data_IF_305550054828
#
_entry.id   IF_305550054828
#
_cell.length_a   1.000
_cell.length_b   1.000
_cell.length_c   1.000
_cell.angle_alpha   90.00
_cell.angle_beta   90.00
_cell.angle_gamma   90.00
#
_symmetry.space_group_name_H-M   'P 1'
#
loop_
_entity.id
_entity.type
_entity.pdbx_description
1 polymer ?
#
# COMPACT_ATOMS: atom_id res chain seq x y z
N UNK A 1 29.05 2.66 -8.65
CA UNK A 1 30.28 3.59 -7.98
C UNK A 1 29.30 5.13 -8.01
N UNK A 2 28.83 5.29 -9.42
CA UNK A 2 27.95 6.72 -9.18
C UNK A 2 26.59 6.65 -8.91
N UNK A 3 25.78 5.39 -8.89
CA UNK A 3 24.44 4.98 -8.40
C UNK A 3 24.65 4.90 -6.88
N UNK A 4 25.73 4.08 -6.53
CA UNK A 4 25.70 3.42 -5.27
C UNK A 4 25.76 5.03 -3.98
N UNK A 5 26.57 5.92 -4.65
CA UNK A 5 26.91 7.26 -3.67
C UNK A 5 25.48 7.59 -4.13
N UNK A 6 24.50 7.70 -4.75
CA UNK A 6 23.23 8.41 -5.02
C UNK A 6 22.11 7.87 -4.11
N UNK A 7 22.36 6.27 -3.64
CA UNK A 7 21.95 5.76 -2.69
C UNK A 7 21.77 6.24 -1.40
N UNK A 8 23.20 6.71 -0.91
CA UNK A 8 23.76 6.60 0.61
C UNK A 8 22.95 8.14 1.02
N UNK A 9 22.83 8.81 -0.23
CA UNK A 9 22.35 10.24 0.32
C UNK A 9 20.57 10.11 0.44
N UNK A 10 20.21 9.00 0.27
CA UNK A 10 18.83 9.34 -0.20
C UNK A 10 18.11 8.59 1.72
N UNK A 11 16.84 9.29 1.88
CA UNK A 11 16.00 9.40 2.90
C UNK A 11 16.42 7.68 3.46
N UNK A 12 16.40 7.36 4.73
CA UNK A 12 16.60 5.78 5.21
C UNK A 12 15.57 5.95 5.44
N UNK A 13 14.92 4.45 5.42
CA UNK A 13 13.70 3.50 4.86
C UNK A 13 12.89 4.02 6.16
N UNK A 14 11.54 4.46 6.11
CA UNK A 14 10.65 4.03 7.15
C UNK A 14 10.01 2.57 6.77
N UNK A 15 9.82 1.94 8.80
CA UNK A 15 9.23 0.82 8.06
C UNK A 15 8.33 0.78 8.10
N UNK A 16 7.24 0.78 7.23
CA UNK A 16 5.76 0.42 6.98
C UNK A 16 5.09 -1.01 8.06
N UNK A 17 6.10 -2.14 7.80
CA UNK A 17 6.01 -3.02 8.79
C UNK A 17 5.58 -3.02 10.39
N UNK A 18 6.41 -2.02 10.93
CA UNK A 18 6.73 -1.60 12.31
C UNK A 18 5.38 -0.68 12.24
N UNK A 19 5.85 0.49 11.98
CA UNK A 19 4.34 1.73 11.59
C UNK A 19 2.87 0.73 11.57
N UNK A 20 2.68 0.01 11.34
CA UNK A 20 1.42 -0.97 10.92
C UNK A 20 1.06 -1.41 12.42
N UNK A 21 2.18 -2.56 12.81
CA UNK A 21 2.22 -2.89 14.03
C UNK A 21 2.12 -2.25 15.37
N UNK A 22 2.33 -0.73 15.21
CA UNK A 22 2.54 0.15 16.22
C UNK A 22 1.19 0.63 16.69
N UNK A 23 0.71 0.85 15.15
CA UNK A 23 -0.54 1.78 15.08
C UNK A 23 -1.75 1.48 15.99
N UNK A 24 -2.43 2.19 16.08
CA UNK A 24 -3.55 2.12 17.41
C UNK A 24 -5.00 1.89 15.61
N UNK A 25 -4.39 2.52 14.75
CA UNK A 25 -5.75 2.38 13.82
C UNK A 25 -4.82 1.03 12.26
N UNK A 26 -3.86 1.38 11.99
CA UNK A 26 -3.45 0.52 10.82
C UNK A 26 -4.10 1.19 9.30
N UNK A 27 -4.13 2.25 9.29
CA UNK A 27 -5.08 2.58 8.14
C UNK A 27 -3.75 3.30 7.21
N UNK A 28 -3.37 2.82 5.96
CA UNK A 28 -2.95 3.00 4.76
C UNK A 28 -3.80 3.70 4.07
N UNK A 29 -3.43 5.38 4.05
CA UNK A 29 -4.37 5.95 3.41
C UNK A 29 -3.43 6.09 1.99
N UNK A 30 -4.74 6.15 0.86
CA UNK A 30 -4.44 5.88 -0.46
C UNK A 30 -3.92 7.24 -1.56
N UNK A 31 -3.55 7.40 -2.04
CA UNK A 31 -3.85 8.84 -3.23
C UNK A 31 -3.67 8.08 -4.39
N UNK A 32 -5.04 8.17 -4.95
CA UNK A 32 -4.98 8.54 -6.31
C UNK A 32 -6.57 8.62 -6.64
N UNK A 33 -5.66 9.37 -8.34
CA UNK A 33 -6.78 10.06 -8.90
C UNK A 33 -8.11 9.45 -9.33
N UNK A 34 -7.97 8.49 -10.36
CA UNK A 34 -8.72 7.62 -10.88
C UNK A 34 -8.97 6.08 -10.15
N UNK A 35 -9.81 5.36 -10.65
CA UNK A 35 -9.82 3.94 -10.53
C UNK A 35 -10.24 3.30 -11.88
N UNK A 36 -9.91 2.15 -12.24
CA UNK A 36 -10.57 1.57 -13.30
C UNK A 36 -11.71 1.09 -13.07
N UNK A 37 -12.24 0.98 -12.12
CA UNK A 37 -13.83 0.47 -11.67
C UNK A 37 -14.90 1.61 -11.78
N UNK A 38 -14.27 2.75 -11.06
CA UNK A 38 -14.92 4.20 -10.95
C UNK A 38 -14.71 5.38 -12.19
N UNK A 39 -13.70 5.05 -12.22
CA UNK A 39 -13.43 6.37 -13.60
C UNK A 39 -12.56 7.08 -12.51
N UNK A 40 -12.41 8.57 -13.10
CA UNK A 40 -12.28 9.49 -12.56
C UNK A 40 -12.94 10.13 -10.78
N UNK A 41 -12.06 10.04 -9.60
CA UNK A 41 -12.42 9.82 -8.15
C UNK A 41 -12.16 11.63 -8.28
N UNK A 42 -11.32 12.29 -8.30
CA UNK A 42 -10.47 13.27 -7.67
C UNK A 42 -9.27 14.00 -8.85
N UNK A 43 -10.03 14.09 -10.26
CA UNK A 43 -8.70 14.20 -11.45
C UNK A 43 -8.16 15.22 -11.00
N UNK A 44 -8.29 16.66 -10.09
CA UNK A 44 -7.34 17.90 -9.58
C UNK A 44 -6.52 17.50 -8.64
N UNK A 45 -6.70 15.92 -7.80
CA UNK A 45 -5.99 16.10 -6.52
C UNK A 45 -4.46 16.14 -7.13
N UNK A 46 -4.32 17.13 -5.61
CA UNK A 46 -2.57 17.32 -5.54
C UNK A 46 -1.91 15.87 -4.63
N UNK A 47 -0.84 15.34 -4.68
CA UNK A 47 -0.23 15.06 -3.48
C UNK A 47 0.42 15.91 -2.89
N UNK A 48 0.51 16.99 -2.40
CA UNK A 48 0.48 17.81 -1.21
C UNK A 48 -0.63 17.58 0.10
N UNK A 49 -2.38 16.93 -0.70
CA UNK A 49 -3.09 16.48 0.24
C UNK A 49 -2.60 15.56 1.12
N UNK A 50 -1.65 14.69 0.99
CA UNK A 50 -1.55 13.65 2.14
C UNK A 50 -0.92 14.25 3.51
N UNK A 51 -0.50 15.77 3.54
CA UNK A 51 0.36 15.90 4.59
C UNK A 51 -1.03 15.87 5.29
N UNK A 52 -1.85 16.20 4.80
CA UNK A 52 -3.23 15.88 6.07
C UNK A 52 -3.94 14.30 6.21
N UNK A 53 -3.32 13.44 5.77
CA UNK A 53 -3.66 11.93 5.79
C UNK A 53 -2.89 11.71 7.30
N UNK A 54 -1.43 11.83 7.38
CA UNK A 54 -0.69 12.14 8.31
C UNK A 54 -1.17 12.61 9.86
N UNK A 55 -1.93 14.10 9.77
CA UNK A 55 -2.62 15.03 10.96
C UNK A 55 -3.62 14.00 11.20
N UNK A 56 -4.23 13.60 9.72
CA UNK A 56 -5.64 13.03 10.38
C UNK A 56 -5.45 11.45 11.11
N UNK A 57 -4.25 11.39 11.34
CA UNK A 57 -3.63 10.16 11.89
C UNK A 57 -3.58 8.32 11.10
N UNK A 58 -3.30 8.93 9.92
CA UNK A 58 -2.96 7.69 9.36
C UNK A 58 -1.88 6.85 9.93
N UNK A 59 -1.26 5.78 9.52
CA UNK A 59 -0.25 4.86 9.65
C UNK A 59 0.57 4.71 8.48
N UNK A 60 0.30 5.23 7.59
CA UNK A 60 0.79 4.73 6.13
C UNK A 60 0.60 5.50 4.91
N UNK A 61 1.22 5.86 3.82
CA UNK A 61 0.67 6.39 2.72
C UNK A 61 0.92 5.37 1.55
N UNK A 62 0.06 4.94 0.89
CA UNK A 62 0.09 4.73 -0.47
C UNK A 62 -0.08 5.43 -1.26
N UNK A 63 1.04 5.46 -2.61
CA UNK A 63 0.83 6.45 -3.51
C UNK A 63 0.64 5.68 -5.03
N UNK A 64 -0.38 5.89 -6.16
CA UNK A 64 -0.27 5.16 -7.12
C UNK A 64 -0.14 5.72 -7.88
N UNK A 65 0.79 4.92 -8.39
CA UNK A 65 2.41 6.07 -9.83
C UNK A 65 2.08 5.14 -11.23
N UNK A 66 0.92 4.55 -11.66
CA UNK A 66 0.40 3.94 -12.67
C UNK A 66 -0.26 4.96 -13.39
N UNK A 67 -0.43 5.74 -14.48
CA UNK A 67 -0.79 6.90 -15.00
C UNK A 67 -1.86 7.03 -15.72
N UNK A 68 -1.84 5.35 -16.57
CA UNK A 68 -3.13 4.72 -17.37
C UNK A 68 -3.97 4.43 -16.51
N UNK A 69 -4.30 3.94 -15.55
CA UNK A 69 -5.20 3.41 -14.92
C UNK A 69 -5.24 4.21 -13.94
N UNK A 70 -4.47 4.64 -13.52
CA UNK A 70 -5.00 5.56 -11.27
C UNK A 70 -4.55 6.57 -11.88
N UNK A 71 -3.85 7.52 -13.00
CA UNK A 71 -3.53 8.84 -12.52
C UNK A 71 -2.89 9.38 -11.96
N UNK A 72 -1.83 8.64 -11.67
CA UNK A 72 -0.24 8.75 -10.84
C UNK A 72 0.29 9.36 -11.95
N UNK A 73 1.76 9.44 -10.96
CA UNK A 73 2.63 9.48 -11.57
C UNK A 73 4.28 9.46 -10.41
N UNK A 74 5.05 9.16 -10.67
CA UNK A 74 6.62 9.22 -9.47
C UNK A 74 7.00 10.82 -8.72
N UNK A 75 6.32 11.50 -9.80
CA UNK A 75 6.46 12.83 -8.77
C UNK A 75 5.31 13.09 -6.99
N UNK A 76 4.07 12.76 -7.72
CA UNK A 76 3.15 12.47 -6.38
C UNK A 76 4.10 11.83 -5.06
N UNK A 77 5.11 10.49 -5.43
CA UNK A 77 5.67 10.21 -4.23
C UNK A 77 6.74 11.41 -3.75
N UNK A 78 7.42 11.86 -4.65
CA UNK A 78 8.47 13.10 -4.03
C UNK A 78 8.00 13.83 -3.68
N UNK A 79 6.30 14.69 -3.66
CA UNK A 79 5.66 15.95 -3.54
C UNK A 79 5.77 15.43 -1.85
N UNK A 80 5.10 14.00 -1.84
CA UNK A 80 4.65 13.67 -0.61
C UNK A 80 5.55 13.25 0.32
N UNK A 81 7.24 13.06 0.04
CA UNK A 81 8.37 12.59 0.91
C UNK A 81 8.26 13.79 1.66
N UNK A 82 8.44 15.38 0.84
CA UNK A 82 8.65 16.44 1.08
C UNK A 82 8.03 16.64 2.29
N UNK A 83 6.69 16.52 2.31
CA UNK A 83 5.53 16.62 3.50
C UNK A 83 5.23 15.51 4.65
N UNK A 84 5.78 14.47 4.22
CA UNK A 84 5.37 13.69 5.52
C UNK A 84 6.43 12.56 6.49
N UNK A 85 6.06 12.34 7.70
CA UNK A 85 7.19 11.41 7.98
C UNK A 85 6.76 9.81 7.90
N UNK A 86 5.17 9.64 7.24
CA UNK A 86 4.92 8.32 7.30
C UNK A 86 5.50 7.75 6.42
N UNK A 87 5.47 5.93 6.48
CA UNK A 87 5.92 5.12 5.01
C UNK A 87 5.22 5.31 4.35
N UNK A 88 6.05 5.28 2.90
CA UNK A 88 5.30 5.13 1.71
C UNK A 88 5.47 4.38 0.84
N UNK A 89 4.16 3.86 0.52
CA UNK A 89 3.91 2.14 -0.20
C UNK A 89 4.35 3.60 -2.05
N UNK A 90 5.08 2.57 -3.05
CA UNK A 90 4.45 2.62 -4.16
C UNK A 90 3.60 1.43 -4.60
N UNK A 91 2.59 2.15 -4.97
CA UNK A 91 1.55 1.33 -5.74
C UNK A 91 1.93 1.45 -6.85
N UNK A 92 1.78 0.46 -7.64
CA UNK A 92 1.94 0.09 -9.00
C UNK A 92 2.21 -0.97 -9.26
N UNK A 93 2.74 -1.61 -10.44
CA UNK A 93 2.73 -2.74 -11.07
C UNK A 93 3.91 -2.81 -11.41
N UNK A 94 4.79 -3.73 -9.67
CA UNK A 94 6.05 -3.77 -10.59
C UNK A 94 6.47 -5.17 -11.17
N UNK A 95 6.93 -5.25 -12.22
CA UNK A 95 7.68 -5.96 -13.20
C UNK A 95 9.16 -6.31 -13.20
N UNK A 96 9.81 -5.12 -12.80
CA UNK A 96 11.28 -4.95 -13.34
C UNK A 96 12.26 -4.42 -12.34
N UNK A 97 13.55 -4.57 -12.53
CA UNK A 97 14.22 -4.01 -10.86
C UNK A 97 14.40 -2.46 -11.40
N UNK A 98 14.08 -2.09 -12.37
CA UNK A 98 14.17 -0.34 -12.60
C UNK A 98 13.32 0.07 -12.14
N UNK A 99 12.12 -0.54 -11.47
CA UNK A 99 11.04 0.08 -11.12
C UNK A 99 10.88 0.53 -9.39
N UNK A 100 12.03 -0.69 -9.00
CA UNK A 100 12.62 -0.77 -7.36
C UNK A 100 13.54 0.40 -7.15
N UNK A 101 14.68 0.86 -8.15
CA UNK A 101 15.34 2.32 -8.31
C UNK A 101 14.79 3.32 -8.55
N UNK A 102 13.49 3.39 -9.34
CA UNK A 102 12.82 4.68 -9.12
C UNK A 102 12.33 4.83 -7.95
N UNK A 103 11.47 3.97 -7.37
CA UNK A 103 11.02 3.69 -6.09
C UNK A 103 11.80 4.44 -4.99
N UNK A 104 13.24 4.00 -5.14
CA UNK A 104 13.86 4.43 -3.84
C UNK A 104 14.13 5.65 -4.32
N UNK A 105 14.40 6.25 -5.53
CA UNK A 105 14.84 7.63 -5.89
C UNK A 105 13.51 8.36 -5.81
N UNK A 106 12.57 8.14 -5.76
CA UNK A 106 11.27 9.14 -5.34
C UNK A 106 11.08 9.38 -4.03
N UNK A 107 11.62 8.50 -2.85
CA UNK A 107 11.50 8.35 -1.60
C UNK A 107 10.30 7.52 -1.28
N UNK A 108 10.34 6.50 -1.46
CA UNK A 108 9.51 5.46 -1.49
C UNK A 108 9.80 4.23 -0.21
N UNK A 109 9.61 3.88 0.99
CA UNK A 109 9.85 3.15 1.91
C UNK A 109 9.69 1.74 1.44
N UNK A 110 8.75 1.30 0.36
CA UNK A 110 8.00 0.05 0.43
C UNK A 110 7.23 -0.13 -0.99
N UNK A 111 7.41 -1.31 -1.18
CA UNK A 111 7.02 -1.34 -2.88
C UNK A 111 5.85 -2.52 -3.14
N UNK A 112 5.51 -2.57 -3.65
CA UNK A 112 4.24 -3.72 -4.24
C UNK A 112 4.37 -4.61 -4.92
N UNK A 113 4.52 -6.29 -5.05
CA UNK A 113 4.74 -7.16 -5.66
C UNK A 113 3.29 -7.56 -5.58
N UNK A 114 2.70 -8.26 -6.50
CA UNK A 114 1.55 -8.44 -6.97
C UNK A 114 1.75 -9.87 -7.44
N UNK A 115 0.88 -11.39 -6.88
CA UNK A 115 1.60 -12.60 -6.94
C UNK A 115 0.61 -12.85 -8.21
N UNK A 116 -0.57 -12.61 -8.48
CA UNK A 116 -1.22 -12.89 -9.75
C UNK A 116 -0.99 -11.86 -10.84
N UNK A 117 0.41 -11.16 -11.10
CA UNK A 117 1.29 -10.30 -12.10
C UNK A 117 2.47 -11.35 -12.38
N UNK A 118 3.52 -11.99 -10.69
CA UNK A 118 4.65 -12.36 -10.95
C UNK A 118 4.42 -13.92 -10.89
N UNK A 119 5.53 -14.50 -11.09
CA UNK A 119 5.73 -15.76 -10.69
C UNK A 119 6.70 -15.75 -9.50
N UNK A 120 6.74 -16.84 -8.72
CA UNK A 120 7.16 -17.25 -7.42
C UNK A 120 8.58 -16.56 -7.61
N UNK A 121 9.23 -17.27 -8.75
CA UNK A 121 10.60 -16.98 -8.92
C UNK A 121 11.11 -15.66 -9.26
N UNK A 122 10.22 -14.54 -10.00
CA UNK A 122 10.40 -13.55 -10.44
C UNK A 122 9.88 -12.28 -9.02
N UNK A 123 9.43 -12.99 -8.48
CA UNK A 123 8.76 -12.35 -6.66
C UNK A 123 9.93 -12.49 -5.90
N UNK A 124 10.41 -13.85 -5.59
CA UNK A 124 11.64 -13.82 -4.90
C UNK A 124 12.57 -12.53 -5.53
N UNK A 125 13.13 -13.11 -6.86
CA UNK A 125 14.10 -11.79 -7.33
C UNK A 125 14.04 -10.25 -6.81
N UNK A 126 12.59 -9.84 -7.49
CA UNK A 126 12.41 -8.78 -7.06
C UNK A 126 12.47 -7.99 -5.81
N UNK A 127 11.84 -9.50 -4.65
CA UNK A 127 11.97 -8.92 -3.23
C UNK A 127 13.05 -8.75 -2.50
N UNK A 128 14.14 -9.88 -2.77
CA UNK A 128 15.54 -9.64 -2.77
C UNK A 128 16.29 -8.10 -3.03
N UNK A 129 16.26 -8.08 -4.35
CA UNK A 129 16.44 -6.73 -5.18
C UNK A 129 15.80 -5.20 -3.99
N UNK A 130 14.39 -5.39 -4.18
CA UNK A 130 14.19 -4.57 -2.64
C UNK A 130 14.65 -4.17 -1.70
N UNK A 131 15.11 -5.42 -0.87
CA UNK A 131 16.08 -5.63 0.02
C UNK A 131 17.31 -4.69 -0.48
N UNK A 132 17.80 -4.82 -0.83
CA UNK A 132 19.29 -5.08 -1.59
C UNK A 132 19.12 -3.08 -0.97
N UNK A 133 18.03 -2.44 -1.94
CA UNK A 133 17.88 -0.84 -2.09
C UNK A 133 17.11 -0.29 -0.58
N UNK A 134 16.85 -1.21 0.47
CA UNK A 134 16.45 -0.62 1.70
C UNK A 134 15.30 -0.53 1.54
N UNK A 135 14.22 -0.82 0.32
CA UNK A 135 12.83 -0.87 0.62
C UNK A 135 12.42 -2.43 1.41
N UNK A 136 11.25 -2.11 1.87
CA UNK A 136 10.45 -3.03 2.28
C UNK A 136 9.29 -4.02 1.40
N UNK A 137 8.60 -5.24 1.49
CA UNK A 137 8.18 -5.57 -0.04
C UNK A 137 6.49 -6.12 0.97
N UNK A 138 5.58 -5.33 0.16
CA UNK A 138 4.00 -5.87 0.44
C UNK A 138 3.56 -7.01 -0.59
N UNK A 139 3.66 -8.16 -0.36
CA UNK A 139 3.10 -8.77 -1.30
C UNK A 139 1.78 -8.85 -1.38
N UNK A 140 1.31 -8.64 -2.71
CA UNK A 140 -0.32 -8.92 -2.57
C UNK A 140 -1.07 -10.40 -3.28
N UNK A 141 -1.56 -10.74 -2.47
CA UNK A 141 -2.91 -11.88 -2.55
C UNK A 141 -4.05 -11.87 -3.23
N UNK A 142 -4.59 -12.33 -3.78
CA UNK A 142 -5.79 -12.91 -4.12
C UNK A 142 -6.65 -14.23 -3.76
N UNK A 143 -6.19 -15.36 -3.51
CA UNK A 143 -6.37 -16.34 -3.38
C UNK A 143 -5.10 -17.34 -2.36
N UNK A 144 -5.60 -18.62 -2.29
CA UNK A 144 -4.45 -19.44 -1.08
C UNK A 144 -3.55 -19.78 -1.57
N UNK A 145 -3.56 -20.07 -2.97
CA UNK A 145 -2.44 -20.73 -3.92
C UNK A 145 -1.45 -19.86 -4.25
N UNK A 146 -1.86 -18.49 -4.65
CA UNK A 146 -0.70 -17.60 -4.35
C UNK A 146 0.22 -17.04 -3.12
N UNK A 147 0.23 -17.99 -2.39
CA UNK A 147 0.62 -17.87 -0.99
C UNK A 147 2.02 -18.71 -1.22
N UNK A 148 2.45 -19.65 -2.73
CA UNK A 148 3.96 -20.13 -2.94
C UNK A 148 4.28 -18.70 -3.39
N UNK A 149 4.07 -17.58 -3.35
CA UNK A 149 5.35 -16.45 -3.78
C UNK A 149 5.87 -16.13 -2.55
N UNK A 150 5.76 -16.45 -1.34
CA UNK A 150 5.63 -16.13 -0.25
C UNK A 150 7.50 -16.54 0.16
N UNK A 151 8.10 -15.58 0.34
CA UNK A 151 10.06 -15.93 0.49
C UNK A 151 10.11 -15.15 1.66
N UNK A 152 11.57 -15.36 2.06
CA UNK A 152 12.04 -14.20 3.44
C UNK A 152 12.13 -13.03 3.19
N UNK A 153 12.04 -12.48 1.91
CA UNK A 153 12.19 -10.92 1.74
C UNK A 153 10.84 -10.33 1.68
N UNK A 154 10.14 -11.21 2.18
CA UNK A 154 8.30 -10.78 2.05
C UNK A 154 8.36 -9.55 3.70
N UNK A 155 8.11 -8.52 3.72
CA UNK A 155 7.81 -7.48 4.90
C UNK A 155 6.49 -8.17 5.41
N UNK A 156 5.27 -7.35 4.44
CA UNK A 156 3.98 -7.62 4.31
C UNK A 156 3.45 -8.38 3.57
N UNK A 157 2.05 -8.53 4.22
CA UNK A 157 1.30 -9.71 3.03
C UNK A 157 -0.09 -9.02 2.96
N UNK A 158 -0.34 -8.34 1.78
CA UNK A 158 -2.04 -7.90 1.47
C UNK A 158 -2.71 -9.12 0.99
N UNK A 159 -3.97 -9.04 1.44
CA UNK A 159 -5.09 -9.62 0.86
C UNK A 159 -5.88 -8.64 -0.27
N UNK A 160 -5.83 -8.50 -1.18
CA UNK A 160 -6.52 -7.77 -2.05
C UNK A 160 -8.13 -8.67 -2.41
N UNK A 161 -9.10 -7.71 -1.55
CA UNK A 161 -10.74 -7.91 -1.74
C UNK A 161 -11.01 -8.05 -3.46
N UNK A 162 -10.03 -7.07 -4.18
CA UNK A 162 -10.80 -6.64 -5.74
C UNK A 162 -10.21 -7.43 -6.52
N UNK A 163 -11.29 -8.45 -6.93
CA UNK A 163 -10.79 -9.14 -7.91
C UNK A 163 -10.38 -8.41 -9.51
N UNK A 164 -9.07 -8.69 -9.89
CA UNK A 164 -8.28 -8.28 -11.16
C UNK A 164 -9.16 -8.53 -12.20
N UNK A 165 -10.00 -9.28 -12.47
CA UNK A 165 -10.72 -9.28 -13.89
C UNK A 165 -11.85 -8.82 -14.03
N UNK A 166 -12.70 -8.81 -13.19
CA UNK A 166 -14.26 -8.59 -12.85
C UNK A 166 -14.38 -7.21 -11.98
N UNK A 167 -13.70 -6.75 -11.42
CA UNK A 167 -13.39 -5.65 -10.63
C UNK A 167 -14.74 -5.84 -9.51
N UNK A 168 -15.05 -7.13 -9.16
CA UNK A 168 -15.90 -7.29 -8.22
C UNK A 168 -15.15 -7.20 -6.13
N UNK A 169 -15.31 -6.37 -5.49
CA UNK A 169 -14.65 -6.54 -4.18
C UNK A 169 -16.09 -6.92 -3.42
N UNK A 170 -15.38 -8.15 -2.60
CA UNK A 170 -15.81 -8.85 -1.26
C UNK A 170 -14.62 -8.69 -0.04
N UNK A 171 -15.25 -8.26 1.17
CA UNK A 171 -14.73 -8.60 2.21
C UNK A 171 -14.36 -9.60 3.03
N UNK A 172 -15.18 -10.52 2.31
CA UNK A 172 -14.92 -11.74 2.91
C UNK A 172 -13.83 -12.41 2.37
N UNK A 173 -13.17 -12.48 1.38
CA UNK A 173 -12.20 -13.11 0.81
C UNK A 173 -11.04 -12.66 2.16
N UNK A 174 -10.69 -11.26 2.69
CA UNK A 174 -9.72 -11.52 3.73
C UNK A 174 -10.00 -12.14 4.97
N UNK A 175 -11.80 -12.80 5.22
CA UNK A 175 -11.89 -13.18 6.40
C UNK A 175 -11.42 -14.90 6.10
N UNK A 176 -12.02 -15.36 5.15
CA UNK A 176 -11.66 -16.71 4.80
C UNK A 176 -9.92 -17.21 4.37
N UNK A 177 -8.80 -16.19 3.94
CA UNK A 177 -8.07 -16.55 3.97
C UNK A 177 -6.89 -16.13 5.43
N UNK A 178 -7.72 -15.33 6.33
CA UNK A 178 -6.98 -15.08 7.58
C UNK A 178 -6.21 -16.52 8.07
N UNK A 179 -7.28 -17.25 8.59
CA UNK A 179 -6.75 -18.84 9.36
C UNK A 179 -5.77 -19.04 8.44
N UNK A 180 -5.40 -19.40 7.18
CA UNK A 180 -4.03 -19.66 6.39
C UNK A 180 -2.90 -18.66 6.48
N UNK A 181 -3.09 -17.42 6.50
CA UNK A 181 -2.06 -16.03 6.18
C UNK A 181 -0.69 -16.73 8.01
N UNK A 182 0.58 -16.35 7.24
CA UNK A 182 1.25 -16.57 8.35
C UNK A 182 1.62 -15.97 9.27
N UNK A 183 1.30 -15.92 10.67
CA UNK A 183 1.27 -15.25 12.28
C UNK A 183 2.47 -13.80 12.01
N UNK A 184 3.61 -14.60 11.76
CA UNK A 184 5.44 -13.73 11.96
C UNK A 184 4.82 -12.36 10.74
N UNK A 185 3.87 -12.07 9.70
CA UNK A 185 4.36 -10.72 9.17
C UNK A 185 2.90 -10.50 9.44
N UNK A 186 3.18 -9.11 9.60
CA UNK A 186 1.76 -8.10 9.55
C UNK A 186 0.93 -8.45 8.21
N UNK A 187 -0.63 -8.49 8.27
CA UNK A 187 -1.18 -8.50 7.69
C UNK A 187 -1.70 -7.51 6.64
N UNK A 188 -2.34 -7.19 5.98
CA UNK A 188 -2.77 -5.57 5.19
C UNK A 188 -4.19 -6.52 4.54
N UNK A 189 -5.59 -5.65 4.59
CA UNK A 189 -6.70 -5.88 4.09
C UNK A 189 -6.76 -4.78 2.89
N UNK A 190 -7.07 -5.21 1.32
CA UNK A 190 -7.38 -4.26 0.98
C UNK A 190 -7.99 -4.14 0.00
N UNK A 191 -9.23 -2.70 -0.30
CA UNK A 191 -10.16 -2.96 -1.10
C UNK A 191 -11.24 -2.80 0.01
N UNK A 192 -12.49 -2.31 -0.94
CA UNK A 192 -13.43 -2.76 -0.03
C UNK A 192 -14.12 -2.36 1.62
N UNK A 193 -13.01 -1.55 1.98
CA UNK A 193 -13.08 -1.18 3.25
C UNK A 193 -13.82 -0.03 3.43
N UNK A 194 -14.94 0.13 3.39
CA UNK A 194 -16.17 1.31 3.09
C UNK A 194 -16.18 2.00 4.83
N UNK A 195 -16.83 1.10 5.51
CA UNK A 195 -17.19 1.58 7.10
C UNK A 195 -16.18 1.01 8.35
N UNK A 196 -16.27 1.13 9.46
CA UNK A 196 -15.68 1.15 10.25
C UNK A 196 -15.32 0.08 11.37
N UNK A 197 -16.83 -0.74 10.35
CA UNK A 197 -17.21 -1.60 11.37
C UNK A 197 -16.67 -2.61 10.62
N UNK A 198 -16.28 -2.72 9.37
CA UNK A 198 -15.50 -3.82 8.51
C UNK A 198 -13.97 -3.62 9.04
N UNK A 199 -13.48 -2.21 9.37
CA UNK A 199 -12.06 -2.28 9.52
C UNK A 199 -12.36 -3.50 11.07
N UNK A 200 -13.34 -2.75 11.96
CA UNK A 200 -13.25 -3.47 13.78
C UNK A 200 -13.17 -4.79 13.24
N UNK A 201 -13.98 -5.49 12.71
CA UNK A 201 -14.28 -7.14 12.19
C UNK A 201 -12.45 -7.79 11.46
N UNK A 202 -12.06 -6.98 10.54
CA UNK A 202 -11.17 -7.26 10.01
C UNK A 202 -9.90 -7.64 10.98
N UNK A 203 -9.76 -6.43 12.09
CA UNK A 203 -8.95 -6.59 13.11
C UNK A 203 -9.21 -7.63 13.94
N UNK A 204 -9.95 -7.76 14.03
CA UNK A 204 -10.54 -9.01 15.26
C UNK A 204 -9.47 -10.48 14.58
N UNK A 205 -10.03 -10.04 13.12
CA UNK A 205 -9.66 -11.28 12.30
C UNK A 205 -8.35 -11.66 12.22
N UNK A 206 -7.14 -10.70 12.61
CA UNK A 206 -5.85 -10.63 13.13
C UNK A 206 -4.86 -9.65 11.81
N UNK A 207 -6.03 -8.51 11.24
CA UNK A 207 -4.94 -7.88 10.07
C UNK A 207 -4.77 -6.72 10.92
N UNK A 208 -3.39 -6.09 10.77
CA UNK A 208 -3.07 -5.32 11.18
C UNK A 208 -3.07 -3.77 10.38
N UNK A 209 -3.04 -4.11 8.97
CA UNK A 209 -3.12 -2.90 7.97
C UNK A 209 -4.71 -2.78 7.55
N UNK A 210 -4.90 -1.79 6.72
CA UNK A 210 -6.15 -1.37 6.51
C UNK A 210 -5.70 -0.22 5.42
N UNK A 211 -5.80 -1.12 4.02
CA UNK A 211 -5.31 -0.64 2.44
C UNK A 211 -6.84 0.60 1.83
N UNK A 212 -7.05 1.67 2.56
CA UNK A 212 -7.87 2.41 2.04
C UNK A 212 -7.89 3.59 1.44
N UNK A 213 -8.51 3.46 0.11
CA UNK A 213 -8.07 5.20 -1.19
C UNK A 213 -9.79 5.53 -0.91
N UNK A 214 -10.46 4.60 -2.23
CA UNK A 214 -12.16 5.33 -2.74
C UNK A 214 -12.78 5.85 -1.75
N UNK A 215 -12.66 5.34 -0.86
CA UNK A 215 -13.67 5.68 0.58
C UNK A 215 -13.20 7.15 0.83
N UNK A 216 -12.31 7.68 0.89
CA UNK A 216 -11.76 9.23 1.24
C UNK A 216 -11.61 9.71 -0.33
N UNK A 217 -10.71 9.28 -1.00
CA UNK A 217 -10.54 9.94 -2.55
C UNK A 217 -11.93 10.73 -3.08
N UNK A 218 -13.06 9.74 -2.79
CA UNK A 218 -14.19 9.72 -3.75
C UNK A 218 -15.01 11.18 -3.03
N UNK A 219 -14.14 11.89 -2.10
CA UNK A 219 -14.90 13.18 -1.39
C UNK A 219 -14.39 14.10 -1.36
N UNK A 220 -14.85 15.54 -1.10
CA UNK A 220 -14.15 17.20 -1.11
C UNK A 220 -12.84 17.07 -0.79
N UNK A 221 -13.03 16.56 0.89
CA UNK A 221 -11.76 16.41 1.63
C UNK A 221 -11.59 15.49 2.27
N UNK A 222 -10.52 14.15 1.79
CA UNK A 222 -10.23 13.18 1.67
C UNK A 222 -9.59 12.77 3.60
N UNK A 223 -8.78 13.94 3.85
CA UNK A 223 -8.42 13.76 5.46
C UNK A 223 -9.11 14.20 6.21
N UNK A 224 -9.93 15.05 6.32
CA UNK A 224 -11.12 15.44 7.38
C UNK A 224 -11.99 14.01 7.05
N UNK A 225 -12.44 13.40 5.74
CA UNK A 225 -12.81 12.60 5.54
C UNK A 225 -12.34 11.03 6.63
N UNK A 226 -11.22 10.86 6.38
CA UNK A 226 -10.28 10.10 7.34
C UNK A 226 -10.31 10.03 8.26
N UNK A 227 -9.99 11.32 8.71
CA UNK A 227 -10.38 11.90 10.47
C UNK A 227 -11.33 11.30 11.22
N UNK A 228 -12.68 11.69 9.93
CA UNK A 228 -13.97 11.22 11.04
C UNK A 228 -13.94 9.88 10.91
N UNK A 229 -13.63 8.97 9.67
CA UNK A 229 -13.57 7.47 9.96
C UNK A 229 -12.34 6.99 10.83
N UNK A 230 -11.50 7.24 11.60
CA UNK A 230 -10.21 7.15 12.16
C UNK A 230 -11.28 7.21 13.78
N UNK A 231 -11.80 8.19 14.43
CA UNK A 231 -13.04 8.88 15.12
C UNK A 231 -13.52 7.61 15.30
N UNK A 232 -14.17 6.74 14.53
CA UNK A 232 -15.35 5.77 14.91
C UNK A 232 -14.69 4.31 14.83
N UNK A 233 -13.48 4.38 14.55
CA UNK A 233 -12.81 2.93 14.72
C UNK A 233 -12.03 2.79 15.82
N UNK A 234 -11.96 3.95 16.93
CA UNK A 234 -11.64 3.98 17.83
C UNK A 234 -12.55 4.08 19.33
#
# INVERSE_FOLDING_TARGET
>A
MHLEKMLDDIHPCIRMSHALRTSSTGIIAEFKRRSPSKGWLHPDADAALTAGYEQAGAAALSILTDEKFFGGNLGDIRKARELTRLPILRKDFIISPYQLLQAKLVGADAVLLIAAVLTPAECRELARLAHELKLEVLLEIHDESELEHLNDDIDLLGVNNRHLGTFHTDTIRSFLLAERLPSHLPWVSESGIAHPKTLRQLRKAGYQGFLIGETFMKTPQPHTTLANFIRSCL
#
